data_IF_637158528000
#
_entry.id   IF_637158528000
#
_cell.length_a   1.000
_cell.length_b   1.000
_cell.length_c   1.000
_cell.angle_alpha   90.00
_cell.angle_beta   90.00
_cell.angle_gamma   90.00
#
_symmetry.space_group_name_H-M   'P 1'
#
loop_
_entity.id
_entity.type
_entity.pdbx_description
1 polymer ?
#
# COMPACT_ATOMS: atom_id res chain seq x y z
N UNK A 1 17.45 -7.42 -16.64
CA UNK A 1 16.13 -6.49 -15.67
C UNK A 1 16.77 -7.21 -13.72
N UNK A 2 16.73 -6.96 -13.42
CA UNK A 2 16.97 -7.00 -11.67
C UNK A 2 15.93 -7.95 -11.40
N UNK A 3 16.11 -9.18 -10.83
CA UNK A 3 14.96 -10.11 -10.42
C UNK A 3 14.32 -9.45 -9.08
N UNK A 4 13.14 -8.41 -8.75
CA UNK A 4 13.04 -7.81 -7.47
C UNK A 4 11.84 -8.66 -6.58
N UNK A 5 11.36 -9.51 -6.97
CA UNK A 5 10.51 -10.54 -6.48
C UNK A 5 10.58 -10.58 -4.96
N UNK A 6 9.40 -10.61 -4.17
CA UNK A 6 9.89 -10.28 -3.14
C UNK A 6 10.72 -11.50 -2.42
N UNK A 7 11.48 -11.80 -1.68
CA UNK A 7 11.92 -12.97 -0.74
C UNK A 7 10.35 -13.71 0.47
N UNK A 8 9.47 -12.88 0.52
CA UNK A 8 8.36 -13.27 1.43
C UNK A 8 7.45 -14.26 0.29
N UNK A 9 7.33 -15.54 1.14
CA UNK A 9 6.00 -16.17 -0.24
C UNK A 9 5.18 -15.49 0.31
N UNK A 10 4.51 -15.26 -1.20
CA UNK A 10 3.12 -14.73 -1.39
C UNK A 10 2.17 -16.01 -1.76
N UNK A 11 0.98 -15.79 -1.44
CA UNK A 11 0.04 -17.14 -1.48
C UNK A 11 -1.71 -16.55 -2.29
N UNK A 12 -2.28 -17.60 -2.91
CA UNK A 12 -3.35 -17.27 -3.66
C UNK A 12 -4.64 -17.23 -2.38
N UNK A 13 -5.74 -16.80 -2.13
CA UNK A 13 -6.20 -17.19 -1.64
C UNK A 13 -7.72 -17.61 -2.01
N UNK A 14 -8.62 -18.43 -1.63
CA UNK A 14 -9.96 -18.46 -1.96
C UNK A 14 -10.53 -16.61 -1.77
N UNK A 15 -12.05 -16.96 -2.28
CA UNK A 15 -12.77 -15.56 -2.48
C UNK A 15 -13.91 -15.57 -1.54
N UNK A 16 -14.15 -16.55 -1.25
CA UNK A 16 -15.18 -16.44 0.05
C UNK A 16 -14.69 -16.18 1.18
N UNK A 17 -15.29 -15.52 2.34
CA UNK A 17 -14.80 -15.24 3.42
C UNK A 17 -15.04 -16.45 4.43
N UNK A 18 -15.16 -17.24 4.24
CA UNK A 18 -15.90 -18.68 5.16
C UNK A 18 -14.63 -19.60 4.80
N UNK A 19 -14.15 -19.58 3.72
CA UNK A 19 -13.01 -20.31 2.86
C UNK A 19 -11.42 -19.43 3.41
N UNK A 20 -11.75 -18.38 3.52
CA UNK A 20 -10.48 -17.37 3.47
C UNK A 20 -10.03 -17.73 5.46
N UNK A 21 -11.18 -17.25 5.99
CA UNK A 21 -10.77 -17.82 7.45
C UNK A 21 -10.42 -19.03 8.01
N UNK A 22 -11.00 -19.96 7.17
CA UNK A 22 -10.32 -21.67 7.37
C UNK A 22 -8.52 -21.31 6.99
N UNK A 23 -8.39 -21.04 5.84
CA UNK A 23 -7.40 -20.82 5.03
C UNK A 23 -6.33 -20.06 5.85
N UNK A 24 -6.22 -18.89 6.79
CA UNK A 24 -6.04 -18.47 7.35
C UNK A 24 -5.80 -18.53 9.26
N UNK A 25 -6.51 -19.57 9.33
CA UNK A 25 -5.84 -20.55 10.41
C UNK A 25 -4.40 -21.27 10.43
N UNK A 26 -4.38 -21.62 8.97
CA UNK A 26 -3.29 -22.77 8.89
C UNK A 26 -1.83 -21.96 7.81
N UNK A 27 -2.49 -20.54 7.69
CA UNK A 27 -1.53 -19.66 6.76
C UNK A 27 0.12 -19.80 8.00
N UNK A 28 1.48 -20.04 7.13
CA UNK A 28 2.46 -20.11 8.31
C UNK A 28 3.02 -18.52 8.22
N UNK A 29 2.85 -17.85 8.13
CA UNK A 29 3.13 -16.43 8.74
C UNK A 29 2.25 -15.31 9.76
N UNK A 30 0.99 -16.11 9.42
CA UNK A 30 -0.10 -15.72 10.52
C UNK A 30 0.55 -16.81 11.82
N UNK A 31 1.00 -18.10 11.95
CA UNK A 31 1.19 -18.98 13.05
C UNK A 31 2.64 -18.19 13.26
N UNK A 32 3.66 -17.62 12.70
CA UNK A 32 4.57 -16.81 12.91
C UNK A 32 4.59 -15.82 14.03
N UNK A 33 3.20 -14.77 13.49
CA UNK A 33 2.79 -13.80 13.83
C UNK A 33 2.16 -14.05 15.32
N UNK A 34 1.01 -15.08 15.41
CA UNK A 34 0.76 -15.51 16.50
C UNK A 34 1.71 -15.80 18.13
N UNK A 35 2.90 -16.79 17.28
CA UNK A 35 3.97 -17.12 18.34
C UNK A 35 4.54 -15.82 19.11
N UNK A 36 4.85 -14.89 17.63
CA UNK A 36 5.63 -13.48 18.19
C UNK A 36 5.04 -12.45 18.64
N UNK A 37 3.43 -12.55 19.25
CA UNK A 37 2.92 -11.67 19.77
C UNK A 37 2.72 -12.59 20.71
N UNK A 38 2.53 -13.81 20.84
CA UNK A 38 2.77 -14.71 22.34
C UNK A 38 3.89 -14.30 23.30
N UNK A 39 4.80 -14.60 22.94
CA UNK A 39 6.32 -14.20 23.49
C UNK A 39 6.77 -12.34 23.66
N UNK A 40 5.90 -11.12 23.09
CA UNK A 40 5.82 -10.42 23.65
C UNK A 40 4.45 -9.50 24.32
N UNK A 41 3.72 -10.73 24.55
CA UNK A 41 2.17 -10.44 25.69
C UNK A 41 2.45 -10.02 26.91
N UNK A 42 3.67 -10.20 27.62
CA UNK A 42 3.71 -9.84 29.22
C UNK A 42 4.62 -8.36 29.07
N UNK A 43 5.44 -7.87 28.02
CA UNK A 43 6.37 -6.67 27.88
C UNK A 43 5.15 -5.62 28.06
N UNK A 44 5.83 -4.90 29.28
CA UNK A 44 4.94 -3.71 30.10
C UNK A 44 4.80 -2.28 28.83
N UNK A 45 5.89 -2.16 27.93
CA UNK A 45 5.90 -1.39 27.27
C UNK A 45 5.28 -1.53 25.84
N UNK A 46 4.58 -2.58 25.86
CA UNK A 46 3.57 -2.67 24.67
C UNK A 46 2.08 -2.02 24.69
N UNK A 47 1.80 -1.41 23.44
CA UNK A 47 0.53 -0.80 23.78
C UNK A 47 -0.56 -1.56 23.77
N UNK A 48 -1.82 -1.23 24.75
CA UNK A 48 -2.83 -1.99 25.08
C UNK A 48 -3.60 -2.01 24.11
N UNK A 49 -3.65 -1.04 23.06
CA UNK A 49 -4.82 -1.44 22.31
C UNK A 49 -4.80 -0.14 20.98
N UNK A 50 -3.25 -0.04 20.75
CA UNK A 50 -2.93 0.66 19.35
C UNK A 50 -2.40 -0.81 18.89
N UNK A 51 -2.64 -0.50 17.22
CA UNK A 51 -2.27 -1.46 17.03
C UNK A 51 -0.55 -1.89 16.64
N UNK A 52 0.17 -3.00 16.55
CA UNK A 52 1.26 -3.21 16.86
C UNK A 52 1.71 -4.04 15.76
N UNK A 53 2.83 -3.95 15.20
CA UNK A 53 3.02 -4.91 14.07
C UNK A 53 3.52 -5.88 14.92
N UNK A 54 3.47 -7.32 14.27
CA UNK A 54 3.96 -8.37 15.09
C UNK A 54 5.37 -8.53 15.06
N UNK A 55 6.06 -8.20 14.28
CA UNK A 55 7.00 -8.68 13.62
C UNK A 55 8.41 -7.49 13.00
N UNK A 56 9.01 -6.60 13.56
CA UNK A 56 9.98 -5.42 12.82
C UNK A 56 9.26 -4.45 13.09
N UNK A 57 9.55 -3.48 12.19
CA UNK A 57 9.14 -2.38 12.17
C UNK A 57 7.72 -1.81 11.50
N UNK A 58 7.02 -1.10 12.19
CA UNK A 58 5.95 -0.56 11.66
C UNK A 58 6.08 0.57 11.23
N UNK A 59 6.12 1.26 10.19
CA UNK A 59 6.69 2.42 9.63
C UNK A 59 4.76 3.10 9.00
N UNK A 60 5.04 3.91 8.47
CA UNK A 60 3.89 5.05 7.98
C UNK A 60 2.59 4.02 8.13
N UNK A 61 1.34 4.06 8.84
CA UNK A 61 0.09 3.29 8.46
C UNK A 61 -0.34 3.91 7.33
N UNK A 62 -0.98 3.41 6.20
CA UNK A 62 -1.73 4.23 5.37
C UNK A 62 -2.61 3.17 4.51
N UNK A 63 -3.42 3.82 3.54
CA UNK A 63 -4.63 3.09 2.71
C UNK A 63 -6.14 2.71 3.59
N UNK A 64 -6.28 3.25 4.39
CA UNK A 64 -7.46 2.50 5.74
C UNK A 64 -8.49 3.05 5.02
N UNK A 65 -9.37 2.38 5.04
CA UNK A 65 -10.22 1.64 4.58
C UNK A 65 -11.53 0.78 5.09
N UNK A 66 -12.68 1.17 5.12
CA UNK A 66 -13.76 0.22 5.40
C UNK A 66 -14.24 -0.48 4.21
N UNK A 67 -14.39 -1.93 4.28
CA UNK A 67 -15.28 -3.01 3.46
C UNK A 67 -15.61 -4.05 3.95
N UNK A 68 -16.13 -4.35 3.19
CA UNK A 68 -17.82 -5.46 3.86
C UNK A 68 -17.64 -5.68 5.38
N UNK A 69 -18.07 -4.58 5.90
CA UNK A 69 -18.34 -4.54 7.03
C UNK A 69 -17.00 -4.76 8.46
N UNK A 70 -15.75 -4.51 7.49
CA UNK A 70 -14.67 -4.42 8.28
C UNK A 70 -13.49 -3.17 8.33
N UNK A 71 -12.57 -2.50 8.99
CA UNK A 71 -11.67 -1.87 8.70
C UNK A 71 -10.65 -2.30 8.62
N UNK A 72 -10.18 -1.65 7.66
CA UNK A 72 -8.39 -2.44 6.99
C UNK A 72 -7.67 -1.34 7.57
N UNK A 73 -6.67 -2.18 8.05
CA UNK A 73 -5.48 -1.07 8.02
C UNK A 73 -4.03 -1.66 7.58
N UNK A 74 -3.51 -1.04 6.39
CA UNK A 74 -2.49 -0.80 5.53
C UNK A 74 -1.31 -0.24 6.36
N UNK A 75 -0.10 -0.60 6.35
CA UNK A 75 1.10 -0.14 6.97
C UNK A 75 1.99 -0.69 6.29
N UNK A 76 3.66 0.66 6.45
CA UNK A 76 4.74 -0.23 5.89
C UNK A 76 5.26 -0.85 6.17
N UNK A 77 5.56 -2.02 6.17
CA UNK A 77 6.30 -3.44 6.58
C UNK A 77 7.68 -3.74 6.04
N UNK A 78 8.34 -4.33 7.48
CA UNK A 78 9.58 -5.06 6.46
C UNK A 78 10.02 -6.21 7.69
N UNK A 79 9.62 -7.16 6.80
CA UNK A 79 9.48 -8.72 7.23
C UNK A 79 11.14 -9.41 7.24
N UNK A 80 10.69 -10.19 7.88
CA UNK A 80 12.52 -10.59 8.16
C UNK A 80 13.74 -11.20 6.82
N UNK A 81 12.33 -11.75 6.27
CA UNK A 81 13.31 -11.96 5.05
C UNK A 81 13.48 -11.55 3.80
N UNK A 82 13.25 -10.08 3.69
CA UNK A 82 13.20 -9.04 3.08
C UNK A 82 12.98 -7.60 3.36
N UNK A 83 14.19 -6.84 3.46
CA UNK A 83 14.54 -5.78 4.29
C UNK A 83 13.65 -4.56 3.74
N UNK A 84 13.04 -4.84 2.33
CA UNK A 84 12.70 -4.08 1.73
C UNK A 84 11.12 -3.78 2.09
N UNK A 85 10.18 -2.52 1.78
CA UNK A 85 8.85 -1.69 2.52
C UNK A 85 7.90 -3.34 1.59
N UNK A 86 7.41 -3.26 1.86
CA UNK A 86 5.95 -4.08 1.83
C UNK A 86 4.41 -3.47 2.46
N UNK A 87 3.23 -3.80 1.99
CA UNK A 87 1.84 -3.72 3.00
C UNK A 87 2.04 -4.54 3.81
N UNK A 88 2.02 -4.36 5.01
CA UNK A 88 1.42 -5.21 6.04
C UNK A 88 -0.09 -4.82 6.12
N UNK A 89 -0.44 -5.63 6.74
CA UNK A 89 -2.53 -5.93 6.88
C UNK A 89 -2.45 -6.00 7.59
N UNK A 90 -3.67 -5.57 8.39
CA UNK A 90 -4.38 -5.91 9.15
C UNK A 90 -6.18 -5.46 9.42
N UNK A 91 -7.15 -5.91 9.60
CA UNK A 91 -8.54 -5.57 9.88
C UNK A 91 -9.12 -5.42 11.63
N UNK A 92 -9.94 -5.04 11.48
CA UNK A 92 -10.86 -5.04 12.61
C UNK A 92 -12.58 -4.90 12.65
N UNK A 93 -13.29 -5.45 13.07
CA UNK A 93 -14.68 -4.76 13.08
C UNK A 93 -15.29 -3.72 14.15
N UNK A 94 -14.15 -3.09 15.15
CA UNK A 94 -14.40 -1.91 15.93
C UNK A 94 -13.29 -1.05 16.17
N UNK A 95 -12.12 -1.22 15.59
CA UNK A 95 -11.34 -0.15 15.94
C UNK A 95 -10.30 -0.49 17.33
N UNK A 96 -10.64 -1.44 17.76
CA UNK A 96 -9.93 -1.48 18.89
C UNK A 96 -8.98 -2.96 19.00
N UNK A 97 -9.62 -3.85 18.60
CA UNK A 97 -9.45 -5.41 18.18
C UNK A 97 -8.75 -5.59 17.03
N UNK A 98 -7.79 -5.71 17.29
CA UNK A 98 -7.28 -6.60 15.45
C UNK A 98 -6.58 -7.09 15.19
N UNK A 99 -6.63 -8.12 14.07
CA UNK A 99 -6.68 -8.88 13.37
C UNK A 99 -5.42 -8.98 12.28
N UNK A 100 -4.23 -9.67 12.93
CA UNK A 100 -3.33 -9.88 11.23
C UNK A 100 -3.99 -10.55 10.54
N UNK A 101 -3.60 -10.05 9.20
CA UNK A 101 -3.46 -10.97 8.01
C UNK A 101 -2.04 -10.83 6.93
N UNK A 102 -1.89 -11.55 6.34
CA UNK A 102 -0.65 -12.16 5.42
C UNK A 102 -0.57 -10.60 4.79
N UNK A 103 0.55 -10.15 4.58
CA UNK A 103 1.14 -9.16 3.15
C UNK A 103 0.15 -8.63 2.41
N UNK A 104 -0.43 -7.28 2.14
CA UNK A 104 -1.03 -7.22 0.88
C UNK A 104 -0.52 -6.78 -0.27
N UNK A 105 0.29 -5.97 -0.28
CA UNK A 105 1.38 -5.63 -1.16
C UNK A 105 2.90 -6.26 -1.56
N UNK A 106 2.96 -6.81 -2.60
CA UNK A 106 4.73 -6.77 -2.18
C UNK A 106 5.56 -6.39 -3.21
N UNK A 107 6.89 -5.63 -3.26
CA UNK A 107 7.41 -5.45 -4.07
C UNK A 107 7.74 -5.74 -5.23
N UNK A 108 7.40 -5.61 -6.71
CA UNK A 108 7.59 -5.70 -7.97
C UNK A 108 6.59 -5.30 -8.70
N UNK A 109 7.11 -4.28 -10.17
CA UNK A 109 8.41 -4.45 -10.19
C UNK A 109 9.67 -3.09 -9.41
N UNK A 110 8.35 -2.85 -8.47
CA UNK A 110 8.77 -1.45 -7.45
C UNK A 110 10.01 -2.47 -6.60
N UNK A 111 11.38 -1.13 -6.66
CA UNK A 111 12.01 -1.67 -4.87
C UNK A 111 11.51 -1.96 -4.13
N UNK A 112 10.65 -0.87 -3.53
CA UNK A 112 9.83 -0.97 -2.11
C UNK A 112 8.28 -0.24 -2.26
N UNK A 113 7.52 -0.53 -1.76
CA UNK A 113 5.97 0.07 -1.46
C UNK A 113 6.03 0.81 -0.49
N UNK A 114 5.67 1.86 -1.13
CA UNK A 114 5.51 3.30 -0.19
C UNK A 114 4.49 3.90 0.12
N UNK A 115 4.17 4.64 0.90
CA UNK A 115 2.72 5.61 1.54
C UNK A 115 1.82 5.67 -0.12
N UNK A 116 0.38 5.29 0.20
CA UNK A 116 -0.16 5.62 -0.66
C UNK A 116 -1.83 5.64 0.12
N UNK A 117 -2.74 5.57 -0.33
CA UNK A 117 -4.51 5.48 0.22
C UNK A 117 -4.86 4.39 -1.16
N UNK A 118 -6.31 4.32 -0.25
CA UNK A 118 -7.21 3.43 -0.81
C UNK A 118 -8.30 3.85 -1.15
N UNK A 119 -9.35 3.61 -2.01
CA UNK A 119 -10.57 4.31 -2.74
C UNK A 119 -11.59 2.65 -2.60
N UNK A 120 -12.45 2.83 -2.27
CA UNK A 120 -13.69 1.92 -1.78
C UNK A 120 -14.74 1.78 -3.16
N UNK A 121 -14.90 1.15 -3.85
CA UNK A 121 -16.17 1.14 -5.02
C UNK A 121 -16.72 0.09 -4.13
N UNK A 122 -17.96 0.46 -5.02
CA UNK A 122 -19.07 -0.81 -5.27
C UNK A 122 -18.20 -2.15 -4.80
N UNK A 123 -18.30 -2.85 -5.13
CA UNK A 123 -16.87 -3.97 -6.15
C UNK A 123 -15.77 -4.49 -5.93
N UNK A 124 -14.59 -3.50 -5.38
CA UNK A 124 -13.33 -3.57 -5.31
C UNK A 124 -12.83 -2.73 -4.62
N UNK A 125 -11.53 -2.55 -4.23
CA UNK A 125 -10.59 -1.69 -3.48
C UNK A 125 -9.41 -1.14 -4.26
N UNK A 126 -9.59 -0.25 -4.52
CA UNK A 126 -8.06 -0.11 -4.91
C UNK A 126 -6.83 1.11 -4.15
N UNK A 127 -6.00 0.23 -4.01
CA UNK A 127 -4.81 0.89 -3.69
C UNK A 127 -3.87 1.46 -4.44
N UNK A 128 -3.59 3.23 -4.25
CA UNK A 128 -2.92 4.18 -4.98
C UNK A 128 -1.86 4.55 -4.20
N UNK A 129 -0.20 4.26 -4.50
CA UNK A 129 0.84 4.26 -3.85
C UNK A 129 1.76 4.46 -3.98
N UNK A 130 3.04 5.01 -4.13
CA UNK A 130 4.00 5.37 -4.67
C UNK A 130 5.21 3.54 -4.25
N UNK A 131 5.63 3.73 -5.63
CA UNK A 131 6.62 2.47 -5.51
C UNK A 131 8.04 3.15 -6.06
N UNK A 132 8.83 3.02 -5.46
CA UNK A 132 10.50 3.46 -5.27
C UNK A 132 10.93 3.19 -6.77
N UNK A 133 11.70 4.09 -7.23
CA UNK A 133 12.27 3.80 -8.77
C UNK A 133 11.42 3.86 -9.81
N UNK A 134 10.30 3.52 -9.26
CA UNK A 134 9.18 3.52 -10.60
C UNK A 134 8.32 4.63 -10.24
N UNK A 135 7.81 4.76 -9.25
CA UNK A 135 6.45 5.56 -9.37
C UNK A 135 4.93 5.57 -8.91
N UNK A 136 4.15 6.38 -9.08
CA UNK A 136 2.95 5.45 -8.81
C UNK A 136 2.24 4.38 -9.48
N UNK A 137 1.99 3.64 -8.20
CA UNK A 137 1.25 2.13 -8.76
C UNK A 137 0.43 2.01 -8.42
N UNK A 138 -0.91 1.41 -9.00
CA UNK A 138 -2.27 1.21 -8.60
C UNK A 138 -1.96 -0.40 -8.78
N UNK A 139 -3.04 -1.31 -7.45
CA UNK A 139 -3.37 -2.15 -7.21
C UNK A 139 -4.89 -2.84 -6.82
N UNK A 140 -5.15 -4.01 -7.12
CA UNK A 140 -6.97 -3.63 -6.81
C UNK A 140 -7.09 -5.43 -6.04
N UNK A 141 -8.43 -5.33 -4.80
CA UNK A 141 -8.52 -6.33 -4.91
C UNK A 141 -10.01 -6.12 -4.73
N UNK A 142 -10.81 -7.28 -4.76
CA UNK A 142 -12.04 -7.59 -4.29
C UNK A 142 -12.85 -8.74 -3.50
N UNK A 143 -11.65 -9.22 -2.74
CA UNK A 143 -12.07 -10.46 -1.97
C UNK A 143 -12.70 -9.83 -0.36
N UNK A 144 -13.32 -10.55 0.45
CA UNK A 144 -13.39 -10.17 1.57
C UNK A 144 -12.97 -9.55 2.59
N UNK A 145 -11.71 -9.97 2.45
CA UNK A 145 -10.53 -9.68 3.14
C UNK A 145 -9.31 -8.92 3.12
N UNK A 146 -9.56 -8.63 1.60
CA UNK A 146 -8.51 -7.97 0.75
C UNK A 146 -7.18 -8.83 0.28
N UNK A 147 -7.22 -9.91 0.38
CA UNK A 147 -5.89 -11.08 0.89
C UNK A 147 -5.41 -11.17 -0.42
N UNK A 148 -6.15 -10.65 -2.15
CA UNK A 148 -5.38 -11.01 -3.37
C UNK A 148 -5.45 -9.89 -3.94
N UNK A 149 -4.51 -9.00 -3.79
CA UNK A 149 -4.19 -7.99 -5.08
C UNK A 149 -3.44 -8.16 -6.11
N UNK A 150 -3.99 -7.50 -6.84
CA UNK A 150 -3.40 -7.70 -8.09
C UNK A 150 -3.08 -5.99 -8.56
N UNK A 151 -1.76 -6.42 -9.21
CA UNK A 151 -1.30 -4.64 -10.04
C UNK A 151 -1.75 -4.53 -11.16
N UNK A 152 -2.94 -3.32 -11.39
CA UNK A 152 -3.40 -3.31 -12.76
C UNK A 152 -2.67 -3.13 -13.67
N UNK A 153 -1.08 -3.16 -13.86
CA UNK A 153 -0.18 -3.04 -14.83
C UNK A 153 1.18 -3.20 -14.24
N UNK A 154 1.80 -3.94 -15.44
CA UNK A 154 3.50 -4.38 -14.88
C UNK A 154 4.41 -3.04 -14.65
N UNK A 155 3.98 -1.87 -14.36
CA UNK A 155 5.04 -0.79 -14.17
C UNK A 155 4.07 0.13 -13.77
N UNK A 156 4.84 1.60 -13.41
CA UNK A 156 3.87 2.53 -12.92
C UNK A 156 2.75 3.10 -13.72
N UNK A 157 1.58 3.57 -13.18
CA UNK A 157 0.86 4.59 -13.94
C UNK A 157 0.98 5.57 -14.11
N UNK A 158 1.85 6.59 -13.32
CA UNK A 158 2.37 7.62 -13.33
C UNK A 158 3.74 7.38 -12.80
N UNK A 159 4.84 7.45 -13.76
CA UNK A 159 6.09 6.82 -13.58
C UNK A 159 6.62 8.08 -13.27
N UNK A 160 8.15 7.71 -11.96
CA UNK A 160 8.81 8.96 -11.94
C UNK A 160 9.32 9.45 -13.02
N UNK A 161 9.53 10.81 -12.81
CA UNK A 161 10.29 11.23 -14.22
C UNK A 161 11.75 12.07 -13.67
N UNK A 162 12.64 11.98 -14.06
CA UNK A 162 13.73 12.67 -13.54
C UNK A 162 13.65 13.79 -14.67
N UNK A 163 13.68 14.99 -13.51
CA UNK A 163 12.77 16.68 -14.18
C UNK A 163 14.19 16.91 -15.27
N UNK A 164 14.86 16.77 -14.75
CA UNK A 164 16.94 17.51 -15.17
C UNK A 164 16.76 17.17 -16.68
N UNK A 165 16.27 15.70 -16.76
CA UNK A 165 16.66 14.86 -18.13
C UNK A 165 15.24 14.58 -19.18
N UNK A 166 13.94 15.35 -18.72
CA UNK A 166 13.26 14.98 -19.53
C UNK A 166 12.29 16.10 -19.84
N UNK A 167 12.45 17.16 -18.65
CA UNK A 167 11.68 18.71 -18.25
C UNK A 167 9.97 18.45 -18.20
N UNK A 168 9.55 17.08 -17.41
CA UNK A 168 8.72 17.12 -17.19
C UNK A 168 8.54 17.80 -15.79
N UNK A 169 7.27 18.61 -15.68
CA UNK A 169 7.10 19.72 -14.68
C UNK A 169 6.56 19.18 -12.86
N UNK A 170 6.57 17.58 -12.86
CA UNK A 170 6.16 17.10 -11.89
C UNK A 170 7.14 15.37 -11.43
N UNK A 171 6.77 15.36 -9.78
CA UNK A 171 7.57 14.75 -9.24
C UNK A 171 6.87 14.01 -8.57
N UNK A 172 6.67 12.56 -8.65
CA UNK A 172 5.41 12.07 -7.92
C UNK A 172 6.14 11.50 -6.85
N UNK A 173 5.19 11.56 -5.09
CA UNK A 173 5.14 11.03 -3.98
C UNK A 173 3.76 10.73 -3.15
N UNK A 174 3.87 9.78 -2.18
CA UNK A 174 2.61 9.35 -1.68
C UNK A 174 1.40 10.03 -2.16
N UNK A 175 0.62 9.46 -2.87
CA UNK A 175 -0.10 9.87 -3.82
C UNK A 175 -1.57 9.43 -3.08
N UNK A 176 -2.94 9.92 -3.12
CA UNK A 176 -4.26 9.58 -2.90
C UNK A 176 -4.81 9.52 -3.81
N UNK A 177 -6.03 9.08 -4.11
CA UNK A 177 -6.27 8.78 -5.09
C UNK A 177 -8.57 8.80 -4.66
N UNK A 178 -9.16 9.38 -5.75
CA UNK A 178 -10.58 9.66 -5.39
C UNK A 178 -11.32 9.70 -6.61
N UNK A 179 -12.54 9.75 -6.89
CA UNK A 179 -13.34 9.43 -8.14
C UNK A 179 -14.40 10.71 -8.16
N UNK A 180 -14.69 10.92 -9.50
CA UNK A 180 -15.94 11.85 -9.40
C UNK A 180 -16.30 11.58 -10.44
N UNK A 181 -17.09 11.77 -11.35
CA UNK A 181 -18.32 11.60 -12.45
C UNK A 181 -17.72 10.87 -13.62
N UNK A 182 -16.61 12.20 -14.11
CA UNK A 182 -15.98 11.99 -14.79
C UNK A 182 -14.57 11.00 -15.13
N UNK A 183 -14.24 10.46 -14.18
CA UNK A 183 -13.33 9.20 -13.87
C UNK A 183 -12.14 9.50 -12.42
N UNK A 184 -11.20 9.17 -12.16
CA UNK A 184 -10.26 9.20 -11.44
C UNK A 184 -9.03 10.15 -11.20
N UNK A 185 -9.31 10.83 -9.95
CA UNK A 185 -8.48 12.06 -9.65
C UNK A 185 -7.31 11.27 -8.67
N UNK A 186 -5.72 11.78 -8.89
CA UNK A 186 -4.44 11.77 -8.07
C UNK A 186 -3.96 12.62 -7.78
N UNK A 187 -3.68 12.91 -6.69
CA UNK A 187 -2.99 13.87 -6.49
C UNK A 187 -1.50 13.75 -5.42
N UNK A 188 -0.48 13.91 -5.97
CA UNK A 188 0.88 13.37 -5.81
C UNK A 188 1.21 14.48 -4.67
N UNK A 189 1.88 14.17 -4.06
CA UNK A 189 3.12 15.19 -3.11
C UNK A 189 4.33 15.13 -4.14
N UNK A 190 5.28 16.15 -3.93
CA UNK A 190 6.25 16.16 -4.43
C UNK A 190 7.24 17.21 -4.47
N UNK A 191 8.46 17.24 -5.45
CA UNK A 191 9.21 18.73 -5.48
C UNK A 191 9.30 19.08 -6.79
N UNK A 192 9.34 20.87 -6.56
CA UNK A 192 9.93 21.47 -7.96
C UNK A 192 11.11 22.20 -7.31
N UNK A 193 12.00 22.29 -8.14
CA UNK A 193 13.07 23.40 -8.36
C UNK A 193 14.12 22.62 -7.22
N UNK A 194 15.23 22.30 -7.81
CA UNK A 194 16.71 21.67 -6.96
C UNK A 194 16.31 20.09 -6.72
N UNK A 195 17.40 19.36 -5.86
CA UNK A 195 17.99 18.36 -5.37
C UNK A 195 16.44 18.03 -4.79
N UNK A 196 16.64 17.38 -3.74
CA UNK A 196 15.91 16.78 -2.70
C UNK A 196 16.95 17.44 -1.13
N UNK A 197 16.21 17.79 -0.41
CA UNK A 197 17.11 18.26 0.40
C UNK A 197 17.81 19.43 0.47
N UNK A 198 18.33 20.09 -0.88
CA UNK A 198 18.67 21.25 -1.38
C UNK A 198 17.79 22.32 -1.59
N UNK A 199 17.30 23.64 -1.63
CA UNK A 199 16.62 24.65 -2.05
C UNK A 199 15.61 24.40 -2.76
N UNK A 200 14.68 22.76 -2.63
CA UNK A 200 13.56 22.03 -3.01
C UNK A 200 11.98 22.92 -2.50
N UNK A 201 11.13 23.23 -3.68
CA UNK A 201 9.89 23.36 -2.86
C UNK A 201 8.93 22.17 -3.19
N UNK A 202 8.28 21.88 -2.10
CA UNK A 202 7.25 21.29 -2.27
C UNK A 202 5.79 21.70 -2.59
N UNK A 203 6.00 20.72 -3.52
CA UNK A 203 4.86 21.03 -4.54
C UNK A 203 3.38 19.67 -4.73
N UNK A 204 2.42 20.34 -5.63
CA UNK A 204 1.25 19.00 -5.20
C UNK A 204 0.92 19.10 -6.83
N UNK A 205 0.74 17.62 -6.98
CA UNK A 205 0.44 17.64 -8.27
C UNK A 205 -0.75 16.57 -8.80
N UNK A 206 -1.68 17.41 -9.90
CA UNK A 206 -2.91 16.97 -9.83
C UNK A 206 -3.14 15.96 -11.13
N UNK A 207 -3.55 14.86 -11.14
CA UNK A 207 -3.72 13.72 -12.21
C UNK A 207 -4.77 13.37 -12.61
N UNK A 208 -5.37 13.42 -13.75
CA UNK A 208 -6.84 12.75 -13.74
C UNK A 208 -6.77 11.43 -14.76
N UNK A 209 -7.37 10.45 -14.99
CA UNK A 209 -7.63 9.36 -15.67
C UNK A 209 -8.99 8.61 -15.81
N UNK A 210 -9.34 8.31 -16.69
CA UNK A 210 -10.69 7.66 -16.75
C UNK A 210 -10.84 5.75 -16.66
N UNK A 211 -9.37 5.35 -16.75
CA UNK A 211 -9.22 4.16 -16.72
C UNK A 211 -8.32 3.43 -16.02
N UNK A 212 -8.07 4.08 -14.93
CA UNK A 212 -6.64 3.97 -13.85
C UNK A 212 -5.47 3.50 -14.25
N UNK A 213 -5.57 3.56 -15.81
CA UNK A 213 -3.65 2.78 -16.78
C UNK A 213 -3.40 4.37 -17.21
N UNK A 214 -4.07 5.11 -17.57
CA UNK A 214 -3.48 6.25 -18.45
C UNK A 214 -4.05 7.36 -17.49
N UNK A 215 -2.88 7.87 -17.01
CA UNK A 215 -3.07 9.39 -16.40
C UNK A 215 -2.54 10.73 -17.27
N UNK A 216 -3.34 11.72 -17.31
CA UNK A 216 -3.43 13.06 -17.70
C UNK A 216 -3.05 13.69 -16.33
N UNK A 217 -1.19 14.66 -16.60
CA UNK A 217 -1.29 14.93 -15.75
C UNK A 217 -2.19 16.75 -16.16
N UNK A 218 -2.47 16.97 -14.83
CA UNK A 218 -3.53 18.10 -14.98
C UNK A 218 -2.76 19.87 -14.73
N UNK A 219 -1.68 19.74 -13.52
CA UNK A 219 -1.02 20.81 -13.64
C UNK A 219 -1.24 20.84 -11.79
N UNK A 220 0.31 21.99 -11.27
CA UNK A 220 0.07 21.84 -9.93
C UNK A 220 -1.23 22.40 -9.24
N UNK A 221 -1.52 21.70 -7.99
CA UNK A 221 -2.82 21.68 -7.29
C UNK A 221 -2.10 22.81 -6.04
N UNK A 222 -2.98 24.14 -6.31
CA UNK A 222 -3.05 25.00 -5.09
C UNK A 222 -3.94 25.29 -4.29
#
# INVERSE_FOLDING_TARGET
>A
MKNRKSKVPQFSYTTTLEEQLKELENDPLLKRFRTSRAQLADDPHRPIYHYVNPEGNLNDPNGFCFWQGRYHLFYQAYPPEDSRQHWGHAYSEDLVHWHDLPLAIYPDPEDKCFSGATLVEKDRVLACYHGIEEGTMVAISSDPLLLNWEKITGKAVIPIVDTDLTGRPYHVFDPCIWREDDGYYSLSGGYIDGPIFEDCRMSQFLFHSQDLKRWIYLGHFI
#
